data_IF_262753311394
#
_entry.id   IF_262753311394
#
_cell.length_a   1.000
_cell.length_b   1.000
_cell.length_c   1.000
_cell.angle_alpha   90.00
_cell.angle_beta   90.00
_cell.angle_gamma   90.00
#
_symmetry.space_group_name_H-M   'P 1'
#
loop_
_entity.id
_entity.type
_entity.pdbx_description
1 polymer ?
#
# COMPACT_ATOMS: atom_id res chain seq x y z
N UNK A 1 -22.14 -25.55 -4.36
CA UNK A 1 -22.31 -24.41 -4.91
C UNK A 1 -21.74 -23.24 -3.91
N UNK A 2 -20.98 -22.38 -4.44
CA UNK A 2 -20.38 -21.80 -3.13
C UNK A 2 -21.06 -20.94 -1.96
N UNK A 3 -20.54 -20.88 -1.05
CA UNK A 3 -21.24 -19.66 0.06
C UNK A 3 -20.36 -18.65 0.41
N UNK A 4 -20.72 -17.25 0.59
CA UNK A 4 -19.74 -16.43 1.56
C UNK A 4 -19.86 -16.64 3.21
N UNK A 5 -19.10 -16.53 3.60
CA UNK A 5 -18.84 -16.20 5.20
C UNK A 5 -18.94 -15.38 5.13
N UNK A 6 -19.13 -14.84 6.94
CA UNK A 6 -19.19 -13.41 6.97
C UNK A 6 -18.23 -13.75 8.56
N UNK A 7 -16.55 -13.26 8.76
CA UNK A 7 -16.62 -13.57 9.82
C UNK A 7 -15.70 -12.16 10.42
N UNK A 8 -15.62 -12.15 11.63
CA UNK A 8 -14.47 -11.23 12.48
C UNK A 8 -13.23 -11.18 12.51
N UNK A 9 -12.86 -12.63 12.58
CA UNK A 9 -11.32 -12.83 12.59
C UNK A 9 -11.44 -13.84 11.77
N UNK A 10 -10.06 -14.66 11.44
CA UNK A 10 -9.39 -15.53 10.12
C UNK A 10 -8.46 -16.48 11.64
N UNK A 11 -8.85 -17.95 10.82
CA UNK A 11 -7.82 -19.15 11.69
C UNK A 11 -6.77 -19.10 10.54
N UNK A 12 -5.63 -19.64 10.95
CA UNK A 12 -4.47 -19.57 10.37
C UNK A 12 -4.57 -20.43 9.02
N UNK A 13 -5.32 -21.39 9.19
CA UNK A 13 -5.60 -22.36 7.48
C UNK A 13 -6.54 -21.34 7.11
N UNK A 14 -7.13 -20.65 7.19
CA UNK A 14 -7.93 -19.28 6.40
C UNK A 14 -7.14 -19.00 5.55
N UNK A 15 -5.93 -17.91 6.31
CA UNK A 15 -5.23 -16.92 6.48
C UNK A 15 -3.79 -17.68 5.21
N UNK A 16 -3.80 -19.19 5.48
CA UNK A 16 -2.55 -19.35 4.45
C UNK A 16 -3.17 -19.49 3.15
N UNK A 17 -4.91 -20.02 2.83
CA UNK A 17 -5.19 -20.40 1.76
C UNK A 17 -5.71 -18.76 1.25
N UNK A 18 -5.71 -17.83 1.52
CA UNK A 18 -5.91 -16.39 1.31
C UNK A 18 -4.78 -15.74 0.61
N UNK A 19 -3.75 -16.12 1.22
CA UNK A 19 -2.15 -15.66 0.79
C UNK A 19 -1.92 -16.50 -0.84
N UNK A 20 -2.41 -17.74 -0.55
CA UNK A 20 -2.10 -18.63 -1.65
C UNK A 20 -2.67 -17.81 -2.82
N UNK A 21 -3.66 -17.74 -2.26
CA UNK A 21 -4.92 -17.17 -3.88
C UNK A 21 -4.51 -15.86 -4.00
N UNK A 22 -3.70 -14.86 -3.16
CA UNK A 22 -3.20 -13.42 -3.25
C UNK A 22 -2.12 -13.83 -4.71
N UNK A 23 -0.91 -15.03 -3.90
CA UNK A 23 0.34 -15.37 -4.79
C UNK A 23 -0.76 -15.86 -6.77
N UNK A 24 -0.97 -16.26 -6.22
CA UNK A 24 -1.55 -16.84 -7.76
C UNK A 24 -2.16 -15.77 -8.46
N UNK A 25 -2.89 -14.99 -7.95
CA UNK A 25 -3.66 -13.79 -8.55
C UNK A 25 -2.71 -12.84 -9.25
N UNK A 26 -1.69 -12.16 -8.05
CA UNK A 26 -0.55 -11.54 -8.29
C UNK A 26 -0.17 -12.43 -9.70
N UNK A 27 0.70 -13.69 -9.77
CA UNK A 27 1.50 -13.84 -10.58
C UNK A 27 0.64 -14.03 -12.52
N UNK A 28 -0.75 -14.48 -11.87
CA UNK A 28 -2.14 -13.99 -13.05
C UNK A 28 -1.68 -12.74 -13.75
N UNK A 29 -2.14 -11.92 -12.91
CA UNK A 29 -2.35 -10.54 -13.39
C UNK A 29 -1.08 -9.74 -13.77
N UNK A 30 -0.19 -9.78 -12.78
CA UNK A 30 0.79 -9.06 -12.77
C UNK A 30 0.44 -7.26 -11.98
N UNK A 31 -0.27 -7.62 -11.39
CA UNK A 31 -0.55 -6.49 -9.79
C UNK A 31 -1.10 -7.43 -8.84
N UNK A 32 -0.58 -7.04 -7.55
CA UNK A 32 -1.28 -7.32 -6.60
C UNK A 32 -2.14 -7.05 -6.40
N UNK A 33 -3.37 -8.12 -5.95
CA UNK A 33 -4.42 -7.47 -5.76
C UNK A 33 -5.37 -6.82 -4.29
N UNK A 34 -4.16 -6.93 -3.46
CA UNK A 34 -4.41 -6.25 -1.79
C UNK A 34 -3.30 -4.97 -1.35
N UNK A 35 -3.42 -3.97 -0.90
CA UNK A 35 -2.99 -3.14 -0.58
C UNK A 35 -2.05 -3.72 0.54
N UNK A 36 -0.96 -3.55 0.62
CA UNK A 36 0.03 -3.51 1.89
C UNK A 36 -0.56 -3.50 3.21
N UNK A 37 -1.87 -2.35 3.28
CA UNK A 37 -2.79 -2.40 4.97
C UNK A 37 -3.43 -3.71 4.74
N UNK A 38 -4.13 -4.39 3.73
CA UNK A 38 -5.00 -5.44 4.13
C UNK A 38 -3.70 -6.65 4.42
N UNK A 39 -3.27 -6.52 3.51
CA UNK A 39 -1.88 -8.21 4.08
C UNK A 39 -1.57 -7.99 5.13
N UNK A 40 -1.00 -6.75 6.03
CA UNK A 40 -1.20 -6.55 7.53
C UNK A 40 -2.01 -7.07 7.93
N UNK A 41 -2.83 -6.81 7.89
CA UNK A 41 -4.38 -6.81 8.81
C UNK A 41 -4.27 -8.65 8.43
N UNK A 42 -4.18 -9.58 7.69
CA UNK A 42 -4.32 -10.57 7.57
C UNK A 42 -3.45 -11.56 7.69
N UNK A 43 -2.00 -10.94 8.55
CA UNK A 43 -0.93 -11.91 8.94
C UNK A 43 -1.16 -11.88 10.34
N UNK A 44 -1.24 -10.41 10.98
CA UNK A 44 -0.96 -9.75 12.45
C UNK A 44 -2.42 -9.48 12.71
N UNK A 45 -3.91 -9.32 12.53
CA UNK A 45 -4.32 -8.95 12.94
C UNK A 45 -4.72 -7.74 12.63
N UNK A 46 -5.74 -6.37 12.42
CA UNK A 46 -5.42 -5.15 12.76
C UNK A 46 -5.93 -4.89 14.16
N UNK A 47 -5.62 -3.27 14.33
CA UNK A 47 -6.11 -2.34 15.44
C UNK A 47 -7.58 -2.29 15.16
N UNK A 48 -8.13 -2.40 14.25
CA UNK A 48 -9.04 -1.99 13.59
C UNK A 48 -10.19 -3.38 13.73
N UNK A 49 -11.47 -3.06 14.09
CA UNK A 49 -12.34 -4.13 13.31
C UNK A 49 -13.11 -3.98 12.51
N UNK A 50 -12.29 -5.20 11.25
CA UNK A 50 -12.83 -5.05 10.00
C UNK A 50 -13.99 -6.49 9.89
N UNK A 51 -14.36 -6.81 8.56
CA UNK A 51 -15.06 -7.61 8.16
C UNK A 51 -14.33 -8.39 6.97
N UNK A 52 -14.34 -9.76 7.23
CA UNK A 52 -13.70 -10.62 6.22
C UNK A 52 -14.91 -11.79 5.58
N UNK A 53 -14.57 -11.28 4.26
CA UNK A 53 -15.69 -11.98 3.37
C UNK A 53 -14.98 -13.27 2.51
N UNK A 54 -15.59 -14.84 3.01
CA UNK A 54 -14.78 -15.89 2.05
C UNK A 54 -15.76 -16.95 1.65
N UNK A 55 -15.38 -16.84 0.53
CA UNK A 55 -15.78 -17.53 -0.49
C UNK A 55 -15.46 -18.73 -0.63
N UNK A 56 -16.19 -19.84 -0.09
CA UNK A 56 -15.84 -21.49 -0.33
C UNK A 56 -16.43 -22.13 -0.90
N UNK A 57 -15.95 -22.71 -1.64
CA UNK A 57 -16.60 -23.95 -2.43
C UNK A 57 -17.40 -25.12 -2.01
N UNK A 58 -17.84 -26.47 -2.68
CA UNK A 58 -18.50 -27.14 -2.12
C UNK A 58 -17.62 -27.71 -0.83
N UNK A 59 -16.62 -27.89 -1.51
CA UNK A 59 -15.19 -29.37 -0.97
C UNK A 59 -14.51 -28.26 0.88
N UNK A 60 -15.28 -26.74 0.91
CA UNK A 60 -14.67 -26.22 2.02
C UNK A 60 -13.46 -25.51 1.69
N UNK A 61 -13.26 -25.33 0.04
CA UNK A 61 -11.39 -24.58 -0.42
C UNK A 61 -11.90 -23.24 -0.45
N UNK A 62 -10.97 -22.13 -0.09
CA UNK A 62 -11.49 -21.21 0.14
C UNK A 62 -11.08 -20.67 -1.66
N UNK A 63 -11.99 -20.18 -2.45
CA UNK A 63 -12.00 -19.87 -3.50
C UNK A 63 -11.95 -18.00 -4.37
N UNK A 64 -12.13 -17.54 -2.79
CA UNK A 64 -12.24 -15.77 -2.97
C UNK A 64 -12.56 -15.46 -1.67
N UNK A 65 -11.97 -14.40 -1.44
CA UNK A 65 -11.39 -13.58 0.01
C UNK A 65 -12.47 -12.05 -0.63
N UNK A 66 -12.61 -11.56 0.12
CA UNK A 66 -12.55 -9.67 0.22
C UNK A 66 -12.55 -9.19 1.43
N UNK A 67 -12.16 -8.28 1.39
CA UNK A 67 -11.99 -7.28 3.19
C UNK A 67 -12.58 -6.15 3.16
N UNK A 68 -13.12 -5.94 4.11
CA UNK A 68 -14.06 -5.02 3.93
C UNK A 68 -13.84 -3.93 5.47
N UNK A 69 -13.63 -2.64 5.42
CA UNK A 69 -13.29 -1.77 6.68
C UNK A 69 -14.28 -0.77 6.16
N UNK A 70 -14.65 -0.68 7.63
CA UNK A 70 -16.14 0.14 8.22
C UNK A 70 -15.76 1.16 9.29
N UNK A 71 -14.54 1.44 9.09
CA UNK A 71 -13.80 2.21 10.30
C UNK A 71 -13.51 3.88 10.18
N UNK A 72 -13.32 4.35 8.78
CA UNK A 72 -13.52 5.47 8.12
C UNK A 72 -15.26 6.44 8.31
N UNK A 73 -15.04 6.90 9.13
CA UNK A 73 -16.79 7.59 9.12
C UNK A 73 -16.62 8.73 8.32
N UNK A 74 -15.49 9.49 7.81
CA UNK A 74 -15.50 10.39 6.57
C UNK A 74 -15.66 10.00 5.26
N UNK A 75 -15.17 9.10 5.12
CA UNK A 75 -15.06 8.64 3.28
C UNK A 75 -15.67 7.58 2.96
N UNK A 76 -15.80 6.58 4.30
CA UNK A 76 -17.03 5.89 4.25
C UNK A 76 -16.36 4.19 3.97
N UNK A 77 -17.23 3.50 3.97
CA UNK A 77 -17.02 2.25 3.90
C UNK A 77 -15.67 1.83 2.61
N UNK A 78 -14.68 1.13 2.74
CA UNK A 78 -13.55 0.80 1.42
C UNK A 78 -13.75 -0.84 1.89
N UNK A 79 -13.27 -1.38 0.64
CA UNK A 79 -13.07 -2.46 0.29
C UNK A 79 -12.15 -3.26 -0.70
N UNK A 80 -11.38 -4.14 -0.58
CA UNK A 80 -10.30 -4.94 -1.55
C UNK A 80 -11.00 -6.63 -1.57
N UNK A 81 -11.07 -7.28 -3.22
CA UNK A 81 -10.94 -8.33 -3.15
C UNK A 81 -10.81 -9.06 -4.05
N UNK A 82 -10.57 -10.24 -4.37
CA UNK A 82 -9.94 -11.18 -5.06
C UNK A 82 -10.59 -12.32 -5.41
N UNK A 83 -10.34 -13.24 -6.52
CA UNK A 83 -11.00 -14.48 -7.00
C UNK A 83 -9.42 -15.46 -7.23
N UNK A 84 -9.18 -16.30 -6.93
CA UNK A 84 -8.92 -17.26 -7.19
C UNK A 84 -8.79 -17.29 -9.23
N UNK A 85 -7.85 -17.76 -9.42
CA UNK A 85 -7.63 -17.28 -11.21
C UNK A 85 -8.38 -18.48 -11.66
N UNK A 86 -8.47 -19.72 -11.40
CA UNK A 86 -9.48 -20.82 -11.53
C UNK A 86 -10.92 -21.17 -11.17
N UNK A 87 -11.34 -20.05 -10.51
CA UNK A 87 -12.71 -20.02 -10.17
C UNK A 87 -12.67 -18.47 -10.52
N UNK A 88 -12.30 -17.82 -11.53
CA UNK A 88 -12.91 -16.80 -12.20
C UNK A 88 -14.02 -16.93 -12.73
N UNK A 89 -15.27 -16.23 -13.37
CA UNK A 89 -15.92 -15.93 -14.62
C UNK A 89 -16.98 -16.95 -13.87
N UNK A 90 -17.45 -17.40 -12.25
CA UNK A 90 -18.75 -18.34 -11.87
C UNK A 90 -18.92 -17.44 -10.99
N UNK A 91 -18.98 -15.66 -11.00
CA UNK A 91 -20.07 -15.07 -9.91
C UNK A 91 -19.48 -14.89 -9.15
N UNK A 92 -18.61 -14.96 -8.12
CA UNK A 92 -17.74 -15.26 -6.87
C UNK A 92 -17.75 -13.68 -6.64
N UNK A 93 -16.70 -12.73 -7.14
CA UNK A 93 -16.73 -11.95 -7.39
C UNK A 93 -18.35 -10.81 -7.03
N UNK A 94 -19.31 -11.55 -8.00
CA UNK A 94 -20.34 -10.78 -7.33
C UNK A 94 -20.99 -11.18 -6.11
N UNK A 95 -20.37 -12.60 -5.67
CA UNK A 95 -21.44 -12.89 -4.42
C UNK A 95 -20.76 -11.98 -3.46
N UNK A 96 -19.09 -11.92 -3.38
CA UNK A 96 -18.29 -11.45 -2.35
C UNK A 96 -18.91 -9.96 -2.17
N UNK A 97 -19.05 -9.32 -3.49
CA UNK A 97 -19.68 -8.00 -3.44
C UNK A 97 -20.80 -7.45 -2.83
N UNK A 98 -22.05 -8.12 -3.61
CA UNK A 98 -23.36 -8.45 -2.67
C UNK A 98 -23.16 -8.36 -1.40
N UNK A 99 -22.65 -9.67 -0.73
CA UNK A 99 -22.58 -9.71 0.76
C UNK A 99 -21.88 -8.40 1.21
N UNK A 100 -20.34 -7.77 0.98
CA UNK A 100 -19.96 -6.64 1.32
C UNK A 100 -20.99 -5.52 1.46
N UNK A 101 -21.83 -5.21 0.15
CA UNK A 101 -23.32 -4.20 0.44
C UNK A 101 -24.16 -5.06 1.65
N UNK A 102 -24.50 -5.84 1.48
CA UNK A 102 -25.33 -6.45 2.64
C UNK A 102 -24.61 -5.88 4.25
N UNK A 103 -23.52 -5.89 4.39
CA UNK A 103 -22.64 -5.61 5.75
C UNK A 103 -22.74 -3.85 5.89
N UNK A 104 -22.81 -3.48 5.04
CA UNK A 104 -22.94 -1.84 5.38
C UNK A 104 -24.56 -1.41 5.06
N UNK A 105 -25.79 -1.94 4.76
CA UNK A 105 -26.38 -1.52 4.82
C UNK A 105 -26.72 -0.54 3.63
N UNK A 106 -26.33 -1.03 2.76
CA UNK A 106 -26.51 -0.49 1.23
C UNK A 106 -25.67 1.01 1.00
N UNK A 107 -24.94 1.42 2.26
CA UNK A 107 -23.72 2.58 1.96
C UNK A 107 -23.55 2.93 0.73
N UNK A 108 -22.49 3.79 0.40
CA UNK A 108 -21.76 3.86 -0.83
C UNK A 108 -20.66 2.75 -0.41
N UNK A 109 -20.10 2.38 -1.44
CA UNK A 109 -19.09 1.13 -1.10
C UNK A 109 -17.65 1.63 -2.27
N UNK A 110 -16.17 2.10 -1.22
CA UNK A 110 -15.46 2.30 -2.00
C UNK A 110 -14.52 1.01 -2.24
N UNK A 111 -13.85 1.10 -3.41
CA UNK A 111 -13.41 -0.41 -3.91
C UNK A 111 -11.62 -0.15 -4.52
N UNK A 112 -11.20 -0.33 -4.06
CA UNK A 112 -9.58 -0.77 -4.61
C UNK A 112 -9.49 -1.34 -5.38
N UNK A 113 -8.73 -0.96 -7.14
CA UNK A 113 -8.22 -1.95 -8.06
C UNK A 113 -6.78 -1.52 -7.90
N UNK A 114 -5.90 -2.50 -7.37
CA UNK A 114 -4.41 -2.23 -7.80
C UNK A 114 -3.81 -2.58 -9.47
N UNK A 115 -2.97 -1.74 -9.98
CA UNK A 115 -2.58 -2.39 -11.47
C UNK A 115 -3.79 -1.91 -12.57
N UNK A 116 -4.90 -1.28 -12.44
CA UNK A 116 -6.05 -1.38 -13.24
C UNK A 116 -6.17 -2.27 -14.45
N UNK A 117 -6.86 -3.83 -13.89
CA UNK A 117 -6.76 -4.61 -14.42
C UNK A 117 -7.87 -4.65 -15.78
N UNK A 118 -7.93 -4.65 -16.80
CA UNK A 118 -9.03 -4.93 -17.66
C UNK A 118 -10.23 -5.87 -16.56
N UNK A 119 -9.77 -7.15 -16.00
CA UNK A 119 -10.86 -7.29 -15.45
C UNK A 119 -11.73 -6.86 -14.52
N UNK A 120 -10.49 -6.11 -13.53
CA UNK A 120 -11.53 -5.57 -12.50
C UNK A 120 -11.59 -4.58 -12.86
N UNK A 121 -11.32 -3.61 -14.09
CA UNK A 121 -12.08 -1.97 -14.64
C UNK A 121 -13.52 -2.72 -15.61
N UNK A 122 -13.67 -3.97 -16.09
CA UNK A 122 -14.50 -4.21 -16.52
C UNK A 122 -15.97 -4.47 -15.38
N UNK A 123 -15.56 -5.45 -14.45
CA UNK A 123 -16.08 -5.58 -13.23
C UNK A 123 -17.05 -4.34 -12.86
N UNK A 124 -16.10 -3.58 -12.13
CA UNK A 124 -16.43 -2.01 -11.61
C UNK A 124 -17.31 -1.75 -12.73
N UNK A 125 -17.71 -1.53 -14.19
CA UNK A 125 -17.81 -1.01 -14.93
C UNK A 125 -19.54 -1.59 -15.09
N UNK A 126 -19.18 -3.03 -14.95
CA UNK A 126 -20.41 -3.67 -15.45
C UNK A 126 -21.12 -3.70 -13.82
N UNK A 127 -20.78 -3.27 -12.69
CA UNK A 127 -21.67 -3.32 -11.55
C UNK A 127 -21.92 -1.59 -11.33
N UNK A 128 -21.66 -0.65 -12.18
CA UNK A 128 -21.97 0.81 -11.84
C UNK A 128 -20.96 1.61 -11.16
N UNK A 129 -20.10 1.22 -10.64
CA UNK A 129 -18.89 1.67 -9.78
C UNK A 129 -17.90 2.40 -10.81
N UNK A 130 -17.48 4.09 -10.61
CA UNK A 130 -16.67 5.01 -11.05
C UNK A 130 -15.72 5.18 -10.34
N UNK A 131 -14.85 5.57 -11.68
CA UNK A 131 -13.80 5.43 -10.69
C UNK A 131 -13.74 7.02 -9.80
N UNK A 132 -13.10 7.30 -8.92
CA UNK A 132 -12.56 8.82 -8.36
C UNK A 132 -11.32 9.38 -7.79
N UNK A 133 -10.80 8.51 -7.53
CA UNK A 133 -9.18 8.45 -7.51
C UNK A 133 -8.20 7.61 -7.94
N UNK A 134 -6.95 8.00 -8.74
CA UNK A 134 -5.95 7.34 -9.30
C UNK A 134 -4.63 7.87 -8.13
N UNK A 135 -4.27 6.56 -8.39
CA UNK A 135 -2.45 6.70 -7.89
C UNK A 135 -1.29 5.98 -8.42
N UNK A 136 -0.68 6.53 -8.83
CA UNK A 136 0.04 6.56 -10.05
C UNK A 136 1.23 5.83 -9.24
N UNK A 137 1.84 4.76 -10.04
CA UNK A 137 3.25 3.89 -9.67
C UNK A 137 4.35 4.75 -10.80
N UNK A 138 5.04 5.46 -10.31
CA UNK A 138 6.36 5.59 -10.91
C UNK A 138 7.83 5.05 -10.55
N UNK A 139 8.55 4.85 -11.64
CA UNK A 139 9.60 4.06 -11.56
C UNK A 139 10.84 4.56 -12.11
N UNK A 140 11.97 4.70 -11.90
CA UNK A 140 13.22 5.03 -12.46
C UNK A 140 14.61 3.55 -11.88
N UNK A 141 15.25 4.32 -13.03
CA UNK A 141 16.80 3.00 -12.67
C UNK A 141 17.66 3.97 -11.91
N UNK A 142 18.05 3.28 -10.64
CA UNK A 142 18.93 3.25 -10.13
C UNK A 142 20.76 3.42 -10.98
N UNK A 143 20.59 2.84 -11.85
CA UNK A 143 21.85 3.08 -12.37
C UNK A 143 22.21 4.40 -13.20
N UNK A 144 20.93 5.51 -13.40
CA UNK A 144 20.75 6.87 -13.89
C UNK A 144 21.78 7.35 -13.08
N UNK A 145 22.40 8.45 -13.27
CA UNK A 145 22.78 9.74 -12.37
C UNK A 145 22.13 10.19 -11.36
N UNK A 146 22.17 9.99 -10.16
CA UNK A 146 21.24 10.86 -9.27
C UNK A 146 22.28 12.04 -8.83
N UNK A 147 21.65 13.14 -8.99
CA UNK A 147 22.00 14.53 -8.25
C UNK A 147 22.84 14.27 -7.23
N UNK A 148 23.95 14.51 -6.71
CA UNK A 148 23.95 15.10 -5.40
C UNK A 148 23.63 15.38 -4.01
N UNK A 149 23.84 15.10 -3.07
CA UNK A 149 22.78 16.06 -1.59
C UNK A 149 23.15 16.70 -1.73
N UNK A 150 22.26 18.06 -1.51
CA UNK A 150 23.12 19.70 -0.76
C UNK A 150 22.45 19.42 0.60
N UNK A 151 22.72 20.97 0.72
CA UNK A 151 22.37 21.32 1.97
C UNK A 151 20.87 22.40 2.15
N UNK A 152 20.53 22.33 2.88
CA UNK A 152 19.77 23.40 3.58
C UNK A 152 19.54 23.77 4.79
N UNK A 153 20.52 25.16 4.88
CA UNK A 153 20.87 26.09 6.10
C UNK A 153 20.37 25.74 7.58
N UNK A 154 20.53 25.33 8.72
CA UNK A 154 19.17 24.66 9.52
C UNK A 154 18.58 23.85 9.38
N UNK A 155 19.04 22.92 8.67
CA UNK A 155 18.30 21.37 8.31
C UNK A 155 19.22 20.42 8.78
N UNK A 156 19.20 19.94 9.56
CA UNK A 156 19.62 18.09 9.56
C UNK A 156 18.68 16.99 9.47
N UNK A 157 19.77 15.97 8.89
CA UNK A 157 19.10 14.33 8.82
C UNK A 157 19.44 13.92 10.09
N UNK A 158 18.70 13.49 10.84
CA UNK A 158 18.97 11.72 11.51
C UNK A 158 17.93 10.46 11.14
N UNK A 159 18.52 9.58 11.61
CA UNK A 159 17.16 8.41 11.40
C UNK A 159 16.30 8.18 12.61
N UNK A 160 15.47 7.58 12.23
CA UNK A 160 13.91 7.53 13.08
C UNK A 160 14.43 6.84 14.54
N UNK A 161 14.33 6.71 15.66
CA UNK A 161 13.79 6.34 16.63
C UNK A 161 12.81 6.09 17.02
N UNK A 162 12.36 4.80 17.12
CA UNK A 162 10.77 4.22 17.62
C UNK A 162 10.12 4.91 18.97
N UNK A 163 11.29 4.83 20.07
CA UNK A 163 10.80 4.89 20.79
C UNK A 163 10.38 6.86 21.47
N UNK A 164 11.53 7.75 20.42
CA UNK A 164 11.13 8.87 20.41
C UNK A 164 10.75 9.94 19.58
N UNK A 165 10.11 9.15 18.55
CA UNK A 165 10.05 9.86 17.50
C UNK A 165 8.40 9.55 17.13
N UNK A 166 7.45 8.01 17.06
CA UNK A 166 6.35 7.18 16.65
C UNK A 166 5.11 8.79 16.73
N UNK A 167 4.67 9.40 17.74
CA UNK A 167 4.53 10.33 17.84
C UNK A 167 4.49 11.38 17.38
N UNK A 168 5.82 12.19 17.35
CA UNK A 168 5.92 13.58 16.32
C UNK A 168 5.85 12.88 14.58
N UNK A 169 6.32 11.79 14.62
CA UNK A 169 6.07 11.81 12.91
C UNK A 169 4.88 10.88 12.49
N UNK A 170 3.85 10.77 13.65
CA UNK A 170 2.78 10.32 13.02
C UNK A 170 1.76 11.71 12.70
N UNK A 171 1.97 12.55 14.09
CA UNK A 171 1.34 14.24 14.28
C UNK A 171 2.02 15.03 12.39
N UNK A 172 3.64 14.73 12.28
CA UNK A 172 3.52 15.39 11.15
C UNK A 172 3.00 14.48 9.63
N UNK A 173 3.16 12.77 9.73
CA UNK A 173 2.33 12.36 8.94
C UNK A 173 0.90 12.88 8.38
N UNK A 174 0.30 12.65 9.70
CA UNK A 174 -0.85 13.24 9.47
C UNK A 174 -1.34 14.58 9.20
N UNK A 175 -0.45 15.65 9.62
CA UNK A 175 -0.27 16.82 8.89
C UNK A 175 0.04 17.17 7.28
N UNK A 176 1.33 16.46 6.92
CA UNK A 176 0.88 15.85 5.38
C UNK A 176 0.38 15.86 4.54
N UNK A 177 -0.22 14.47 5.12
CA UNK A 177 -1.36 13.70 3.74
C UNK A 177 -2.86 13.90 4.65
N UNK A 178 -3.28 15.04 5.16
CA UNK A 178 -4.52 15.23 5.75
C UNK A 178 -5.53 14.70 4.32
N UNK A 179 -5.55 15.15 3.17
CA UNK A 179 -6.59 15.05 1.87
C UNK A 179 -6.24 13.01 1.57
N UNK A 180 -5.33 12.69 1.80
CA UNK A 180 -5.59 11.05 2.20
C UNK A 180 -5.40 10.24 3.51
N UNK A 181 -6.86 9.99 3.97
CA UNK A 181 -7.42 9.42 4.63
C UNK A 181 -6.59 7.73 5.08
N UNK A 182 -6.80 7.15 4.08
CA UNK A 182 -5.56 6.12 4.17
C UNK A 182 -3.99 6.36 4.67
N UNK A 183 -3.24 7.61 4.68
CA UNK A 183 -2.07 7.66 4.76
C UNK A 183 -2.26 8.35 6.32
N UNK A 184 -3.11 9.55 6.40
CA UNK A 184 -3.32 10.93 7.55
C UNK A 184 -3.84 9.77 8.69
N UNK A 185 -4.80 8.78 9.07
CA UNK A 185 -5.14 8.52 9.69
C UNK A 185 -4.17 6.97 10.78
N UNK A 186 -2.55 6.74 10.25
CA UNK A 186 -2.10 5.74 10.83
C UNK A 186 -2.22 6.26 12.47
N UNK A 187 -2.06 4.81 12.98
CA UNK A 187 -2.16 5.05 14.39
C UNK A 187 -1.00 4.47 15.03
N UNK A 188 -0.23 4.23 16.19
CA UNK A 188 0.46 4.11 16.77
C UNK A 188 0.77 2.54 16.42
N UNK A 189 -0.36 1.81 16.49
CA UNK A 189 -0.14 0.20 16.29
C UNK A 189 -0.03 -0.26 14.57
N UNK A 190 -0.11 0.73 14.06
CA UNK A 190 -0.26 0.65 12.29
C UNK A 190 1.38 1.00 11.64
N UNK A 191 1.77 2.53 12.97
CA UNK A 191 3.41 2.09 12.83
C UNK A 191 4.11 1.29 13.36
N UNK A 192 3.88 0.61 14.56
CA UNK A 192 4.56 -0.90 15.33
C UNK A 192 4.34 -1.41 14.20
N UNK A 193 3.26 -1.97 13.55
CA UNK A 193 3.36 -3.30 12.22
C UNK A 193 4.05 -3.21 11.38
N UNK A 194 4.44 -1.98 10.69
CA UNK A 194 5.55 -1.87 9.77
C UNK A 194 6.91 -1.57 10.46
N UNK A 195 6.92 -1.65 11.43
CA UNK A 195 8.30 -1.21 12.09
C UNK A 195 8.85 -3.02 12.36
N UNK A 196 8.19 -4.00 12.49
CA UNK A 196 7.96 -5.32 12.71
C UNK A 196 8.37 -6.13 11.21
N UNK A 197 7.85 -5.82 10.49
CA UNK A 197 7.72 -6.18 8.86
C UNK A 197 9.55 -6.57 8.66
N UNK A 198 9.68 -7.58 8.13
CA UNK A 198 11.17 -7.65 7.36
C UNK A 198 11.92 -6.94 6.57
N UNK A 199 11.14 -6.20 5.84
CA UNK A 199 11.98 -5.71 5.43
C UNK A 199 12.10 -3.65 5.68
N UNK A 200 11.55 -3.26 6.86
CA UNK A 200 11.96 -2.20 7.93
C UNK A 200 13.32 -2.39 7.83
N UNK A 201 14.02 -1.31 7.37
CA UNK A 201 15.65 -0.77 7.87
C UNK A 201 15.52 0.19 8.99
N UNK A 202 16.04 0.48 9.88
CA UNK A 202 16.38 1.36 10.82
C UNK A 202 17.20 2.74 9.85
N UNK A 203 18.19 2.58 8.89
CA UNK A 203 19.15 3.27 8.30
C UNK A 203 17.80 3.45 7.15
N UNK A 204 17.21 2.98 6.92
CA UNK A 204 15.98 3.16 5.62
C UNK A 204 14.85 4.44 5.61
N UNK A 205 14.69 4.85 7.50
CA UNK A 205 13.80 6.16 7.74
C UNK A 205 14.32 6.76 8.38
N UNK A 206 14.68 8.00 7.83
CA UNK A 206 15.07 9.58 8.10
C UNK A 206 14.31 10.41 7.95
N UNK A 207 14.62 11.28 9.10
CA UNK A 207 14.04 12.44 9.75
C UNK A 207 14.71 13.53 9.38
N UNK A 208 14.02 14.61 8.55
CA UNK A 208 14.71 16.31 8.60
C UNK A 208 14.23 17.26 9.55
N UNK A 209 14.64 17.84 10.63
CA UNK A 209 14.79 18.20 11.18
C UNK A 209 15.14 20.04 11.48
N UNK A 210 15.22 20.98 12.10
CA UNK A 210 14.99 22.39 12.12
C UNK A 210 16.11 22.18 13.42
N UNK A 211 16.74 23.89 13.57
CA UNK A 211 17.73 24.31 14.32
C UNK A 211 16.88 24.09 15.76
N UNK A 212 15.57 23.82 15.79
CA UNK A 212 14.62 23.70 17.32
C UNK A 212 14.33 22.26 17.52
N UNK A 213 14.77 21.48 17.00
CA UNK A 213 14.68 19.85 16.92
C UNK A 213 12.82 19.78 16.32
N UNK A 214 12.55 20.83 15.43
CA UNK A 214 10.96 20.55 15.22
C UNK A 214 11.02 19.44 13.71
N UNK A 215 10.21 18.27 13.47
CA UNK A 215 10.23 17.68 12.25
C UNK A 215 9.58 18.73 11.57
N UNK A 216 10.67 18.68 10.07
CA UNK A 216 9.54 19.16 9.00
C UNK A 216 9.44 18.64 7.80
N UNK A 217 10.02 17.26 7.76
CA UNK A 217 9.91 16.08 6.83
C UNK A 217 10.76 14.69 7.00
N UNK A 218 10.50 14.28 6.24
CA UNK A 218 10.92 12.51 6.40
C UNK A 218 10.73 11.76 5.14
N UNK A 219 11.53 10.60 5.11
CA UNK A 219 11.37 9.90 4.14
C UNK A 219 11.57 8.57 4.47
N UNK A 220 10.73 7.70 4.50
CA UNK A 220 11.10 6.57 4.58
C UNK A 220 11.00 5.17 3.19
N UNK A 221 12.08 4.46 3.55
CA UNK A 221 12.11 3.56 2.21
C UNK A 221 12.15 2.06 2.86
N UNK A 222 11.73 1.10 1.70
CA UNK A 222 11.00 -0.05 1.82
C UNK A 222 12.15 -1.18 0.50
N UNK A 223 12.23 -2.35 0.66
CA UNK A 223 12.91 -3.22 -0.19
C UNK A 223 11.83 -4.27 -0.14
N UNK A 224 11.83 -4.37 -1.45
CA UNK A 224 10.46 -5.78 -1.54
C UNK A 224 11.76 -6.71 -2.66
N UNK A 225 11.54 -8.17 -2.08
CA UNK A 225 11.99 -8.86 -2.67
C UNK A 225 13.10 -10.13 -2.55
N UNK A 226 13.60 -9.08 -0.90
CA UNK A 226 14.84 -9.45 -0.16
C UNK A 226 14.49 -10.39 0.80
N UNK A 227 13.14 -10.88 1.07
CA UNK A 227 13.01 -12.31 2.00
C UNK A 227 12.55 -13.29 1.43
N UNK A 228 13.51 -14.12 1.18
CA UNK A 228 13.80 -15.76 1.06
C UNK A 228 14.99 -15.46 1.82
N UNK A 229 15.27 -15.63 3.34
CA UNK A 229 16.33 -15.98 3.38
C UNK A 229 15.17 -16.78 4.24
N UNK A 230 15.43 -18.56 4.52
CA UNK A 230 15.09 -19.89 4.99
C UNK A 230 14.39 -19.34 5.89
N UNK A 231 12.93 -19.55 6.42
CA UNK A 231 12.65 -20.41 7.53
C UNK A 231 12.16 -21.92 7.12
N UNK A 232 13.93 -22.66 7.71
CA UNK A 232 13.97 -23.82 8.10
C UNK A 232 12.57 -24.66 8.75
N UNK A 233 11.28 -24.61 8.05
CA UNK A 233 10.41 -25.49 8.59
C UNK A 233 9.33 -26.07 7.51
N UNK A 234 9.47 -27.08 7.29
CA UNK A 234 9.09 -27.94 6.31
C UNK A 234 9.22 -28.02 4.57
N UNK A 235 9.51 -29.07 4.11
CA UNK A 235 10.20 -29.92 3.46
C UNK A 235 9.55 -29.71 1.92
N UNK A 236 8.90 -28.87 1.40
CA UNK A 236 8.47 -28.31 0.20
C UNK A 236 9.47 -27.39 -0.61
N UNK A 237 10.27 -27.23 -1.21
CA UNK A 237 11.02 -26.45 -2.32
C UNK A 237 9.76 -25.95 -3.01
N UNK A 238 9.22 -24.86 -2.64
CA UNK A 238 9.00 -23.78 -3.35
C UNK A 238 9.90 -22.98 -4.03
N UNK A 239 10.15 -23.20 -5.64
CA UNK A 239 10.77 -22.44 -6.39
C UNK A 239 10.18 -21.15 -6.59
N UNK A 240 10.86 -20.11 -5.79
CA UNK A 240 10.77 -18.48 -5.97
C UNK A 240 11.04 -18.04 -7.18
N UNK A 241 10.18 -17.58 -8.17
CA UNK A 241 10.18 -17.06 -9.28
C UNK A 241 10.42 -15.69 -8.81
N UNK A 242 11.87 -15.24 -8.51
CA UNK A 242 12.49 -14.47 -8.22
C UNK A 242 12.69 -13.33 -9.30
N UNK A 243 11.76 -12.02 -8.17
CA UNK A 243 11.70 -11.18 -9.20
C UNK A 243 12.63 -10.13 -8.23
N UNK A 244 13.28 -9.48 -9.71
CA UNK A 244 14.49 -8.28 -9.24
C UNK A 244 14.00 -7.35 -8.00
N UNK A 245 14.85 -7.78 -6.74
CA UNK A 245 14.28 -6.37 -5.29
C UNK A 245 14.21 -5.36 -6.25
N UNK A 246 13.26 -4.70 -6.02
CA UNK A 246 13.06 -3.62 -6.21
C UNK A 246 12.94 -1.93 -5.02
N UNK A 247 13.48 -1.31 -4.88
CA UNK A 247 13.40 -0.18 -3.72
C UNK A 247 12.21 0.79 -4.10
N UNK A 248 11.57 1.25 -2.88
CA UNK A 248 10.82 2.13 -2.46
C UNK A 248 11.13 2.92 -2.11
N UNK A 249 10.28 4.44 -2.35
CA UNK A 249 10.05 5.74 -1.55
C UNK A 249 8.87 5.30 -0.97
N UNK A 250 8.69 4.46 0.23
CA UNK A 250 7.55 4.22 1.03
C UNK A 250 6.52 5.04 1.11
N UNK A 251 7.10 6.23 2.24
CA UNK A 251 6.64 7.45 2.70
C UNK A 251 7.66 8.55 2.48
N UNK A 252 7.03 9.91 2.03
CA UNK A 252 7.65 10.71 2.48
C UNK A 252 6.82 12.04 2.60
N UNK A 253 7.16 12.51 3.55
CA UNK A 253 6.18 14.30 3.81
C UNK A 253 6.89 15.23 4.03
N UNK A 254 6.87 16.43 3.65
CA UNK A 254 7.09 17.84 4.23
C UNK A 254 6.31 18.54 4.90
N UNK A 255 6.63 18.91 6.00
CA UNK A 255 5.51 19.42 6.65
C UNK A 255 5.27 20.84 5.66
N UNK A 256 3.56 21.16 5.50
CA UNK A 256 3.11 22.02 4.46
C UNK A 256 3.50 23.59 5.08
N UNK A 257 4.07 23.88 6.15
CA UNK A 257 4.61 25.01 6.17
C UNK A 257 5.94 25.45 5.79
N UNK A 258 6.70 24.46 5.21
CA UNK A 258 8.42 24.48 4.69
C UNK A 258 8.13 23.73 2.87
N UNK A 259 7.08 23.44 2.78
CA UNK A 259 6.81 23.47 1.26
C UNK A 259 7.58 24.44 0.46
N UNK A 260 7.86 24.04 -1.01
CA UNK A 260 8.74 25.06 -1.76
C UNK A 260 10.18 25.30 -1.68
N UNK A 261 10.58 24.91 -0.58
CA UNK A 261 11.98 25.45 -0.13
C UNK A 261 13.18 24.17 -0.69
N UNK A 262 12.62 23.62 -1.20
CA UNK A 262 13.56 21.80 -2.09
C UNK A 262 13.53 21.19 -1.19
N UNK A 263 12.51 21.07 0.05
CA UNK A 263 12.97 19.76 1.02
C UNK A 263 12.54 18.23 0.31
N UNK A 264 11.20 18.55 -0.81
CA UNK A 264 11.03 16.90 -1.13
C UNK A 264 12.02 16.73 -1.80
N UNK A 265 12.72 17.68 -2.78
CA UNK A 265 13.99 17.39 -3.75
C UNK A 265 15.22 16.39 -2.98
N UNK A 266 15.70 17.36 -1.77
CA UNK A 266 16.36 16.63 -0.88
C UNK A 266 15.98 15.56 -0.06
N UNK A 267 14.54 14.93 0.13
CA UNK A 267 14.57 14.11 0.94
C UNK A 267 14.42 12.56 0.11
N UNK A 268 13.77 12.81 -1.63
CA UNK A 268 13.81 12.25 -2.70
C UNK A 268 15.14 11.76 -3.14
N UNK A 269 16.34 12.56 -2.86
CA UNK A 269 17.66 11.95 -3.09
C UNK A 269 18.14 11.20 -2.29
N UNK A 270 17.98 11.91 -0.85
CA UNK A 270 18.61 11.31 0.10
C UNK A 270 17.93 9.24 -0.12
N UNK A 271 16.75 9.32 -0.37
CA UNK A 271 15.83 7.74 -0.52
C UNK A 271 16.79 7.19 -1.46
N UNK A 272 16.96 7.65 -2.70
CA UNK A 272 17.34 7.37 -3.87
C UNK A 272 18.74 6.81 -3.77
N UNK A 273 19.77 7.58 -2.88
CA UNK A 273 21.07 7.36 -2.44
C UNK A 273 21.01 6.22 -1.72
N UNK A 274 20.14 5.62 -0.74
CA UNK A 274 19.86 4.84 0.41
C UNK A 274 19.96 3.83 -0.57
N UNK A 275 18.62 3.30 -1.24
CA UNK A 275 18.50 2.73 -2.03
C UNK A 275 19.43 2.05 -2.97
N UNK A 276 20.01 2.97 -3.40
CA UNK A 276 21.13 2.85 -4.79
C UNK A 276 22.47 2.02 -3.94
N UNK A 277 22.62 2.56 -2.54
CA UNK A 277 23.26 1.92 -2.06
C UNK A 277 23.93 0.62 -1.22
N UNK A 278 22.02 0.45 -0.96
CA UNK A 278 21.47 -0.91 -0.87
C UNK A 278 21.46 -1.99 -2.22
N UNK A 279 22.41 -1.91 -2.85
CA UNK A 279 22.74 -2.47 -4.39
C UNK A 279 21.47 -2.83 -4.98
N UNK A 280 20.59 -2.05 -5.00
CA UNK A 280 18.81 -1.86 -5.95
C UNK A 280 19.58 -1.46 -7.06
N UNK A 281 19.22 -2.21 -8.19
CA UNK A 281 19.15 -1.62 -9.73
C UNK A 281 17.65 -0.65 -10.33
N UNK A 282 16.69 -0.70 -9.17
CA UNK A 282 15.77 0.13 -10.11
C UNK A 282 15.08 0.88 -8.24
N UNK A 283 14.05 2.00 -8.79
CA UNK A 283 13.70 2.42 -7.15
C UNK A 283 12.16 2.56 -7.70
N UNK A 284 11.14 2.61 -7.09
CA UNK A 284 9.68 3.26 -7.45
C UNK A 284 9.13 3.65 -6.59
N UNK A 285 7.94 4.57 -6.27
CA UNK A 285 7.03 5.66 -5.83
C UNK A 285 5.62 5.22 -5.91
N UNK A 286 5.21 5.68 -5.02
CA UNK A 286 3.03 6.13 -5.61
C UNK A 286 2.98 7.64 -5.19
N UNK A 287 1.85 7.72 -6.13
CA UNK A 287 2.06 9.32 -6.00
C UNK A 287 0.24 9.26 -6.48
N UNK A 288 -0.26 10.44 -5.49
CA UNK A 288 -1.85 10.57 -5.88
C UNK A 288 -1.45 11.40 -7.24
N UNK A 289 -2.37 11.14 -8.13
CA UNK A 289 -2.43 11.87 -9.71
C UNK A 289 -3.21 13.34 -9.21
N UNK A 290 -3.51 14.01 -8.33
CA UNK A 290 -3.95 15.10 -8.20
C UNK A 290 -2.62 16.24 -7.81
N UNK A 291 -1.61 15.26 -7.01
CA UNK A 291 -0.59 15.47 -6.70
C UNK A 291 -0.06 15.99 -7.84
N UNK A 292 0.59 17.04 -8.88
CA UNK A 292 1.03 17.88 -10.08
C UNK A 292 2.54 18.22 -9.47
N UNK A 293 2.74 18.68 -8.19
CA UNK A 293 3.81 19.27 -7.85
C UNK A 293 4.49 18.09 -7.48
N UNK A 294 4.45 16.86 -7.08
CA UNK A 294 5.30 15.62 -6.64
C UNK A 294 5.55 14.89 -7.87
N UNK A 295 4.15 14.69 -8.77
CA UNK A 295 4.52 14.18 -9.94
C UNK A 295 5.55 14.67 -10.53
N UNK A 296 5.50 16.31 -10.92
CA UNK A 296 6.50 17.18 -11.89
C UNK A 296 7.67 16.78 -10.90
N UNK A 297 8.42 16.64 -9.25
CA UNK A 297 9.10 16.90 -8.79
C UNK A 297 10.20 15.10 -9.47
N UNK A 298 9.24 14.26 -9.12
CA UNK A 298 9.74 13.01 -9.23
C UNK A 298 10.21 12.78 -10.90
N UNK A 299 9.23 13.32 -11.84
CA UNK A 299 9.40 13.05 -13.08
C UNK A 299 11.33 13.98 -13.44
N UNK A 300 11.03 15.11 -12.58
CA UNK A 300 12.61 15.77 -12.51
C UNK A 300 13.70 15.14 -12.42
N UNK A 301 13.36 14.60 -11.49
CA UNK A 301 14.41 13.01 -10.58
C UNK A 301 14.34 11.75 -11.49
N UNK A 302 13.43 11.86 -12.58
CA UNK A 302 14.39 10.58 -13.94
C UNK A 302 12.81 9.72 -13.00
N UNK A 303 12.28 9.73 -12.35
CA UNK A 303 11.22 8.90 -12.55
C UNK A 303 10.37 8.96 -13.49
N UNK A 304 9.63 8.05 -13.93
CA UNK A 304 8.75 7.53 -15.34
C UNK A 304 7.35 6.87 -15.11
N UNK A 305 6.02 7.12 -15.63
CA UNK A 305 5.28 6.48 -15.44
C UNK A 305 5.22 4.88 -15.29
N UNK A 306 4.80 4.09 -14.38
CA UNK A 306 4.83 2.51 -14.72
C UNK A 306 3.23 1.84 -14.67
N UNK A 307 2.33 2.19 -13.83
CA UNK A 307 0.92 2.03 -13.74
C UNK A 307 0.05 3.00 -12.58
N UNK A 308 -1.17 2.71 -13.06
CA UNK A 308 -1.80 3.19 -11.82
C UNK A 308 -2.81 2.50 -11.03
N UNK A 309 -3.31 2.92 -9.98
CA UNK A 309 -4.21 1.90 -9.46
C UNK A 309 -5.14 2.75 -8.68
N UNK A 310 -6.62 2.15 -8.67
CA UNK A 310 -7.70 2.78 -8.83
C UNK A 310 -8.59 2.94 -7.42
N UNK A 311 -9.40 3.78 -7.46
CA UNK A 311 -10.44 3.84 -6.37
C UNK A 311 -11.83 4.06 -7.12
N UNK A 312 -12.96 2.83 -6.99
CA UNK A 312 -13.85 3.52 -7.69
C UNK A 312 -15.01 3.32 -5.92
N UNK A 313 -15.96 4.18 -6.80
CA UNK A 313 -17.18 4.34 -5.51
C UNK A 313 -18.41 3.67 -6.39
N UNK A 314 -19.35 2.92 -5.40
CA UNK A 314 -20.70 2.46 -6.34
C UNK A 314 -21.65 3.71 -6.25
N UNK A 315 -21.43 4.85 -6.05
CA UNK A 315 -22.56 5.89 -6.02
C UNK A 315 -21.59 7.15 -6.83
N UNK A 316 -22.02 7.35 -7.96
CA UNK A 316 -21.65 8.88 -8.76
C UNK A 316 -21.96 10.01 -7.52
N UNK A 317 -21.28 10.46 -6.23
CA UNK A 317 -21.28 11.46 -5.63
C UNK A 317 -21.01 12.74 -6.99
N UNK A 318 -22.06 13.22 -7.24
CA UNK A 318 -21.51 14.52 -8.01
C UNK A 318 -20.62 15.77 -6.87
N UNK A 319 -19.51 15.79 -7.36
CA UNK A 319 -18.63 16.33 -6.39
C UNK A 319 -18.78 18.06 -6.86
#
# INVERSE_FOLDING_TARGET
>A
MTKVLVLKELNNNQVDQILEIVIKASETDGARPFSEHVELHLRSGGDRPVTHLVAEDENKNIVGYAHLDTTDLVSGPSGELVVSPNSRKKGIATLLLNEMKNQINDQPLRLWSHGDTDLARNFATKLGFVPVRNVIQMRRSLFSQIDPLFEIRGLKFRNFEANKDSDKFLELNKKCFVKLPDQANWTIKDLELRLKESWYKPDGFVLLENNKNDLVGFCWTKIHGQDHEHSEYDGHTHHSHGHEPIGEIYVLGVDPEHQGKGIGKLLTLWGLNYLRRSGLDSAMLYVDSNNKNAIDLYTSLGFNFWGVDKLYTSNSYEI
#
